data_IF_908142072330
#
_entry.id   IF_908142072330
#
_cell.length_a   1.000
_cell.length_b   1.000
_cell.length_c   1.000
_cell.angle_alpha   90.00
_cell.angle_beta   90.00
_cell.angle_gamma   90.00
#
_symmetry.space_group_name_H-M   'P 1'
#
loop_
_entity.id
_entity.type
_entity.pdbx_description
1 polymer ?
#
# COMPACT_ATOMS: atom_id res chain seq x y z
N UNK A 1 3.96 30.55 -23.29
CA UNK A 1 4.40 28.80 -23.22
C UNK A 1 3.36 28.21 -23.70
N UNK A 2 2.90 27.12 -23.85
CA UNK A 2 2.45 26.23 -24.28
C UNK A 2 2.91 24.85 -23.38
N UNK A 3 1.64 24.60 -22.31
CA UNK A 3 1.76 23.56 -21.52
C UNK A 3 1.89 22.24 -22.10
N UNK A 4 3.20 21.72 -22.14
CA UNK A 4 3.29 20.59 -22.00
C UNK A 4 1.81 19.48 -22.04
N UNK A 5 1.43 18.68 -22.42
CA UNK A 5 0.65 17.61 -21.43
C UNK A 5 1.71 16.65 -20.63
N UNK A 6 1.63 16.16 -19.65
CA UNK A 6 2.67 15.17 -18.71
C UNK A 6 2.43 14.14 -19.63
N UNK A 7 3.43 13.00 -19.81
CA UNK A 7 4.05 11.75 -20.51
C UNK A 7 2.68 11.06 -20.08
N UNK A 8 2.12 9.90 -19.98
CA UNK A 8 1.43 8.46 -19.73
C UNK A 8 2.02 7.96 -18.38
N UNK A 9 3.36 7.61 -18.39
CA UNK A 9 4.30 7.12 -17.21
C UNK A 9 4.07 8.73 -15.99
N UNK A 10 4.32 9.98 -16.08
CA UNK A 10 4.61 10.74 -15.12
C UNK A 10 2.67 11.22 -14.67
N UNK A 11 1.89 10.89 -15.48
CA UNK A 11 0.34 10.45 -14.67
C UNK A 11 0.39 9.05 -13.96
N UNK A 12 0.52 7.99 -14.02
CA UNK A 12 0.48 6.75 -13.29
C UNK A 12 1.59 6.92 -12.21
N UNK A 13 2.69 7.51 -12.12
CA UNK A 13 3.42 7.81 -10.75
C UNK A 13 2.39 8.66 -9.64
N UNK A 14 2.17 9.50 -10.58
CA UNK A 14 1.26 10.78 -9.46
C UNK A 14 0.02 9.80 -8.79
N UNK A 15 -0.66 8.99 -9.78
CA UNK A 15 -1.89 8.56 -9.26
C UNK A 15 -1.19 7.20 -8.09
N UNK A 16 -0.07 6.33 -8.61
CA UNK A 16 0.41 5.64 -7.58
C UNK A 16 0.80 6.20 -6.14
N UNK A 17 0.97 7.42 -6.25
CA UNK A 17 1.86 8.23 -4.85
C UNK A 17 0.04 8.39 -3.84
N UNK A 18 -0.73 8.79 -4.96
CA UNK A 18 -1.99 9.19 -4.10
C UNK A 18 -3.02 8.61 -3.74
N UNK A 19 -2.99 6.89 -4.69
CA UNK A 19 -3.37 5.69 -4.17
C UNK A 19 -2.90 5.74 -2.34
N UNK A 20 -1.46 5.08 -2.45
CA UNK A 20 -1.09 5.32 -1.15
C UNK A 20 -0.87 6.30 0.25
N UNK A 21 -1.42 7.45 -0.63
CA UNK A 21 -1.58 8.65 0.65
C UNK A 21 -3.32 8.30 1.02
N UNK A 22 -3.81 7.85 0.13
CA UNK A 22 -5.58 7.74 0.13
C UNK A 22 -5.78 6.47 1.39
N UNK A 23 -4.39 5.28 0.63
CA UNK A 23 -4.92 4.47 2.11
C UNK A 23 -4.12 4.23 3.53
N UNK A 24 -3.13 5.50 3.72
CA UNK A 24 -2.39 5.59 5.06
C UNK A 24 -3.16 6.55 5.71
N UNK A 25 -3.83 7.36 4.60
CA UNK A 25 -4.86 8.14 5.61
C UNK A 25 -6.16 6.85 5.65
N UNK A 26 -6.35 6.61 5.72
CA UNK A 26 -8.00 5.55 5.71
C UNK A 26 -7.58 4.76 7.14
N UNK A 27 -6.05 3.90 6.91
CA UNK A 27 -5.40 3.68 8.09
C UNK A 27 -5.49 4.27 8.99
N UNK A 28 -5.01 5.67 9.10
CA UNK A 28 -4.87 6.36 9.80
C UNK A 28 -6.37 7.16 10.92
N UNK A 29 -7.57 7.02 10.13
CA UNK A 29 -8.80 7.10 10.73
C UNK A 29 -9.26 5.82 11.12
N UNK A 30 -8.89 4.38 10.53
CA UNK A 30 -9.11 3.26 11.67
C UNK A 30 -9.97 3.00 10.13
N UNK A 31 -10.77 3.30 9.14
CA UNK A 31 -11.22 2.97 7.97
C UNK A 31 -10.71 1.94 7.69
N UNK A 32 -9.49 1.38 7.35
CA UNK A 32 -8.60 0.24 6.56
C UNK A 32 -7.50 -0.31 7.38
N UNK A 33 -7.78 -1.65 7.42
CA UNK A 33 -6.61 -2.22 8.35
C UNK A 33 -5.53 -2.51 6.92
N UNK A 34 -4.21 -2.30 7.77
CA UNK A 34 -3.31 -2.43 7.09
C UNK A 34 -3.02 -3.96 5.81
N UNK A 35 -2.31 -3.71 4.94
CA UNK A 35 -2.24 -5.01 4.21
C UNK A 35 -0.99 -5.76 4.10
N UNK A 36 -0.30 -5.11 4.44
CA UNK A 36 1.48 -5.21 4.32
C UNK A 36 2.49 -4.36 5.31
N UNK A 37 3.23 -4.96 5.46
CA UNK A 37 4.40 -4.55 6.90
C UNK A 37 4.64 -3.22 6.73
N UNK A 38 4.56 -2.49 5.90
CA UNK A 38 5.22 -1.24 5.77
C UNK A 38 3.77 -0.18 6.12
N UNK A 39 2.70 -0.69 5.94
CA UNK A 39 0.91 0.10 6.48
C UNK A 39 1.11 -0.46 8.05
N UNK A 40 1.78 -2.06 8.05
CA UNK A 40 1.24 -2.05 9.88
C UNK A 40 2.21 -1.60 10.28
N UNK A 41 3.85 -0.92 10.23
CA UNK A 41 4.72 0.16 10.78
C UNK A 41 3.75 1.41 11.10
N UNK A 42 3.40 2.00 9.88
CA UNK A 42 2.63 2.92 9.74
C UNK A 42 1.60 3.47 11.32
N UNK A 43 0.55 1.75 10.76
CA UNK A 43 -0.15 1.93 12.25
C UNK A 43 0.36 2.04 13.74
N UNK A 44 1.62 0.66 13.60
CA UNK A 44 2.10 0.73 15.04
C UNK A 44 2.48 2.11 15.38
N UNK A 45 2.97 2.80 14.57
CA UNK A 45 3.93 4.04 14.71
C UNK A 45 2.53 5.38 15.59
N UNK A 46 1.47 5.48 14.45
CA UNK A 46 0.51 6.10 15.31
C UNK A 46 -0.38 5.36 16.89
N UNK A 47 -0.01 4.12 16.92
CA UNK A 47 -0.97 3.52 18.11
C UNK A 47 -0.19 4.04 19.00
N UNK A 48 1.37 4.03 19.10
CA UNK A 48 2.63 4.21 20.04
C UNK A 48 2.44 5.83 19.97
N UNK A 49 1.32 6.91 19.72
CA UNK A 49 1.24 8.16 19.71
C UNK A 49 2.41 9.30 19.21
N UNK A 50 2.97 8.48 17.88
CA UNK A 50 3.55 9.12 17.00
C UNK A 50 3.12 9.62 16.16
N UNK A 51 3.32 10.74 15.38
CA UNK A 51 2.56 11.51 14.39
C UNK A 51 3.77 11.06 12.88
N UNK A 52 3.91 10.18 12.67
CA UNK A 52 4.28 9.99 11.41
C UNK A 52 4.08 10.31 10.08
N UNK A 53 5.16 11.33 8.86
CA UNK A 53 4.37 11.90 7.77
C UNK A 53 4.30 10.92 6.98
N UNK A 54 3.19 10.93 5.88
CA UNK A 54 2.89 10.29 4.71
C UNK A 54 4.23 10.01 3.71
N UNK A 55 5.49 10.97 3.49
CA UNK A 55 6.17 10.81 2.98
C UNK A 55 7.29 9.09 2.92
N UNK A 56 7.04 9.29 4.33
CA UNK A 56 8.03 8.53 5.22
C UNK A 56 7.69 6.93 4.50
N UNK A 57 6.62 6.73 4.56
CA UNK A 57 6.01 5.40 3.65
C UNK A 57 4.93 5.23 2.76
N UNK A 58 5.73 6.27 1.91
CA UNK A 58 5.32 6.36 0.13
C UNK A 58 6.60 6.12 -0.83
N UNK A 59 6.23 4.90 -1.01
CA UNK A 59 7.12 4.46 -2.01
C UNK A 59 6.84 4.80 -3.04
N UNK A 60 8.10 4.91 -4.31
CA UNK A 60 8.47 5.28 -5.31
C UNK A 60 7.66 3.70 -6.29
N UNK A 61 7.21 4.21 -7.39
CA UNK A 61 6.27 4.00 -8.00
C UNK A 61 6.23 2.33 -8.48
N UNK A 62 7.89 1.61 -8.51
CA UNK A 62 8.26 0.86 -8.70
C UNK A 62 8.32 -0.31 -7.81
N UNK A 63 8.72 0.03 -6.69
CA UNK A 63 8.51 -0.49 -5.24
C UNK A 63 7.46 -0.94 -4.80
N UNK A 64 6.45 -0.14 -5.08
CA UNK A 64 5.19 -0.25 -4.70
C UNK A 64 4.15 -1.42 -5.26
N UNK A 65 4.68 -1.43 -6.93
CA UNK A 65 4.22 -1.74 -7.96
C UNK A 65 4.93 -3.77 -6.77
N UNK A 66 6.34 -3.84 -6.82
CA UNK A 66 6.83 -5.15 -6.52
C UNK A 66 6.17 -5.53 -4.67
N UNK A 67 5.87 -4.37 -3.64
CA UNK A 67 4.89 -4.73 -3.28
C UNK A 67 3.53 -5.60 -2.78
N UNK A 68 3.08 -5.33 -4.07
CA UNK A 68 1.79 -5.35 -3.99
C UNK A 68 1.60 -6.69 -4.72
N UNK A 69 2.96 -6.86 -5.77
CA UNK A 69 2.57 -8.30 -6.45
C UNK A 69 3.42 -9.67 -5.12
N UNK A 70 4.04 -8.71 -4.13
CA UNK A 70 4.38 -10.06 -2.82
C UNK A 70 2.97 -10.16 -2.14
N UNK A 71 2.42 -9.75 -2.21
CA UNK A 71 1.20 -9.35 -1.19
C UNK A 71 0.02 -10.19 -1.81
N UNK A 72 -0.16 -10.01 -3.24
CA UNK A 72 -1.33 -11.28 -3.89
C UNK A 72 -0.31 -12.70 -3.60
N UNK A 73 0.88 -12.54 -4.17
CA UNK A 73 1.20 -14.12 -3.72
C UNK A 73 0.98 -15.02 -2.53
N UNK A 74 1.27 -14.13 -1.66
CA UNK A 74 1.11 -14.44 -0.32
C UNK A 74 -0.11 -14.74 0.09
N UNK A 75 -1.55 -13.89 -0.30
CA UNK A 75 -2.88 -14.01 0.36
C UNK A 75 -3.20 -15.73 -0.88
N UNK A 76 -2.59 -15.65 -1.79
CA UNK A 76 -2.78 -16.70 -2.75
C UNK A 76 -2.50 -18.52 -2.11
N UNK A 77 -0.91 -17.69 -1.57
CA UNK A 77 -0.54 -19.30 -0.81
C UNK A 77 -1.58 -19.69 0.44
N UNK A 78 -2.12 -18.38 1.21
CA UNK A 78 -2.89 -18.61 2.46
C UNK A 78 -4.50 -19.35 1.46
N UNK A 79 -4.98 -18.81 0.59
CA UNK A 79 -6.41 -19.66 0.45
C UNK A 79 -5.67 -20.96 0.32
N UNK A 80 -4.49 -21.39 -0.66
CA UNK A 80 -4.76 -22.75 -1.03
C UNK A 80 -4.07 -23.89 0.83
N UNK A 81 -3.69 -23.39 1.59
CA UNK A 81 -3.83 -24.14 2.71
C UNK A 81 -4.97 -24.36 3.61
N UNK A 82 -5.75 -23.51 3.12
CA UNK A 82 -7.06 -22.89 4.33
C UNK A 82 -7.98 -24.09 3.47
N UNK A 83 -8.04 -24.06 1.86
CA UNK A 83 -8.47 -25.41 1.18
C UNK A 83 -7.92 -26.43 1.66
N UNK A 84 -6.49 -26.89 1.44
CA UNK A 84 -6.63 -27.85 2.22
C UNK A 84 -7.09 -28.44 3.69
N UNK A 85 -7.20 -27.63 4.49
CA UNK A 85 -7.34 -27.89 5.62
C UNK A 85 -8.82 -28.57 5.70
N UNK A 86 -9.81 -27.80 4.94
CA UNK A 86 -11.09 -27.88 5.21
C UNK A 86 -11.64 -29.06 4.66
N UNK A 87 -10.71 -29.83 3.61
CA UNK A 87 -11.08 -30.79 2.64
C UNK A 87 -10.57 -32.31 3.45
N UNK A 88 -10.30 -32.09 4.32
CA UNK A 88 -9.63 -33.19 5.21
C UNK A 88 -10.24 -33.99 6.40
#
# INVERSE_FOLDING_TARGET
MKRRRPSRLRINDIVIRETQRLRLAGIARGDIEPNCEREGFFQWSLLEGHRPRYSDFILPPILFLWEQEETDDDDAAGEADDAALTAS
#
